data_IF_412526586118
#
_entry.id   IF_412526586118
#
_cell.length_a   1.000
_cell.length_b   1.000
_cell.length_c   1.000
_cell.angle_alpha   90.00
_cell.angle_beta   90.00
_cell.angle_gamma   90.00
#
_symmetry.space_group_name_H-M   'P 1'
#
loop_
_entity.id
_entity.type
_entity.pdbx_description
1 polymer ?
#
# COMPACT_ATOMS: atom_id res chain seq x y z
N UNK A 1 22.85 -82.36 36.65
CA UNK A 1 23.24 -81.49 36.95
C UNK A 1 23.65 -80.89 35.61
N UNK A 2 23.08 -80.00 35.15
CA UNK A 2 23.15 -79.22 33.27
C UNK A 2 22.42 -77.73 33.70
N UNK A 3 22.92 -76.70 33.72
CA UNK A 3 22.62 -75.46 33.88
C UNK A 3 22.07 -74.90 32.70
N UNK A 4 21.04 -74.88 32.77
CA UNK A 4 20.04 -73.96 31.42
C UNK A 4 20.08 -72.47 31.76
N UNK A 5 20.95 -71.76 30.89
CA UNK A 5 21.57 -69.91 30.76
C UNK A 5 20.23 -69.65 29.35
N UNK A 6 19.53 -69.22 30.92
CA UNK A 6 18.39 -68.24 29.69
C UNK A 6 19.09 -66.84 29.06
N UNK A 7 18.90 -67.19 28.29
CA UNK A 7 19.13 -65.69 26.98
C UNK A 7 17.90 -64.61 27.22
N UNK A 8 17.38 -63.82 27.51
CA UNK A 8 16.57 -63.00 27.25
C UNK A 8 17.26 -62.04 25.85
N UNK A 9 16.23 -62.37 24.74
CA UNK A 9 16.31 -61.20 23.97
C UNK A 9 15.16 -59.62 23.83
N UNK A 10 16.07 -58.72 24.08
CA UNK A 10 15.56 -57.41 24.29
C UNK A 10 15.20 -57.01 22.90
N UNK A 11 13.32 -56.87 23.05
CA UNK A 11 13.27 -56.74 21.31
C UNK A 11 13.33 -54.74 21.56
N UNK A 12 14.58 -53.88 20.93
CA UNK A 12 14.40 -52.55 20.78
C UNK A 12 12.62 -52.09 19.97
N UNK A 13 11.90 -51.92 20.20
CA UNK A 13 10.72 -51.58 19.53
C UNK A 13 11.20 -49.79 19.44
N UNK A 14 11.62 -49.53 18.23
CA UNK A 14 12.25 -47.98 17.84
C UNK A 14 11.17 -47.14 17.35
N UNK A 15 10.52 -46.84 18.17
CA UNK A 15 9.28 -45.80 17.68
C UNK A 15 10.33 -44.60 16.74
N UNK A 16 9.84 -44.51 15.69
CA UNK A 16 10.34 -43.61 14.87
C UNK A 16 9.11 -42.63 14.87
N UNK A 17 9.08 -41.42 15.71
CA UNK A 17 8.40 -40.47 15.21
C UNK A 17 9.06 -39.79 13.85
N UNK A 18 7.80 -39.44 13.49
CA UNK A 18 7.72 -38.37 12.00
C UNK A 18 8.28 -37.49 12.46
N UNK A 19 9.72 -37.12 12.24
CA UNK A 19 10.21 -35.67 12.29
C UNK A 19 9.64 -34.81 11.06
N UNK A 20 8.40 -34.68 11.25
CA UNK A 20 7.79 -33.37 10.43
C UNK A 20 9.02 -32.57 10.36
N UNK A 21 9.54 -32.52 9.28
CA UNK A 21 10.50 -31.85 8.41
C UNK A 21 10.01 -30.46 8.15
N UNK A 22 9.72 -29.66 9.53
CA UNK A 22 9.34 -28.24 8.86
C UNK A 22 10.25 -27.81 7.41
N UNK A 23 10.37 -28.00 6.26
CA UNK A 23 10.63 -27.61 4.85
C UNK A 23 10.52 -25.83 5.04
N UNK A 24 11.43 -24.95 5.20
CA UNK A 24 10.98 -23.54 5.22
C UNK A 24 10.18 -23.13 3.67
N UNK A 25 9.03 -22.70 4.82
CA UNK A 25 8.10 -21.96 4.03
C UNK A 25 9.16 -20.92 2.97
N UNK A 26 7.89 -21.38 1.42
CA UNK A 26 8.63 -19.93 0.48
C UNK A 26 8.70 -19.12 0.47
N UNK A 27 10.12 -18.04 -0.09
CA UNK A 27 9.80 -16.87 0.46
C UNK A 27 8.38 -16.03 -0.31
N UNK A 28 7.44 -16.02 0.56
CA UNK A 28 6.58 -15.32 -0.59
C UNK A 28 6.59 -13.68 -0.63
N UNK A 29 7.38 -13.31 -1.25
CA UNK A 29 7.67 -11.92 -1.86
C UNK A 29 7.98 -12.17 -3.24
N UNK A 30 7.48 -10.86 -3.58
CA UNK A 30 7.54 -9.94 -5.09
C UNK A 30 9.07 -9.56 -5.13
N UNK A 31 9.54 -8.99 -5.82
CA UNK A 31 11.19 -8.89 -6.08
C UNK A 31 11.61 -8.39 -7.56
N UNK A 32 11.97 -7.68 -8.03
CA UNK A 32 12.75 -7.08 -9.05
C UNK A 32 14.39 -6.70 -9.26
N UNK A 33 14.85 -6.47 -10.54
CA UNK A 33 16.17 -6.06 -10.67
C UNK A 33 16.43 -4.68 -10.89
N UNK A 34 15.66 -3.83 -11.44
CA UNK A 34 15.36 -2.82 -11.68
C UNK A 34 14.07 -1.86 -10.80
N UNK A 35 14.12 -0.35 -10.53
CA UNK A 35 13.07 0.76 -10.62
C UNK A 35 12.02 0.30 -10.73
N UNK A 36 10.86 0.92 -10.57
CA UNK A 36 9.70 0.94 -11.13
C UNK A 36 9.41 2.15 -12.31
N UNK A 37 9.47 1.53 -13.46
CA UNK A 37 9.24 2.70 -14.65
C UNK A 37 7.64 3.69 -14.41
N UNK A 38 6.69 2.80 -14.07
CA UNK A 38 5.31 3.14 -14.02
C UNK A 38 4.43 2.67 -12.65
N UNK A 39 3.62 3.52 -12.63
CA UNK A 39 2.95 3.06 -11.39
C UNK A 39 2.37 2.15 -10.49
N UNK A 40 1.94 0.78 -11.82
CA UNK A 40 1.33 -0.76 -11.58
C UNK A 40 2.80 -1.20 -11.42
N UNK A 41 4.28 -0.92 -11.49
CA UNK A 41 5.17 -1.56 -11.29
C UNK A 41 5.65 -1.11 -9.87
N UNK A 42 4.95 -0.59 -9.06
CA UNK A 42 5.47 -0.05 -7.72
C UNK A 42 5.20 -1.02 -6.61
N UNK A 43 5.19 -1.13 -5.68
CA UNK A 43 5.17 -2.07 -4.22
C UNK A 43 3.67 -1.16 -3.39
N UNK A 44 2.94 -2.10 -3.22
CA UNK A 44 1.72 -1.56 -2.50
C UNK A 44 2.44 -1.86 -1.21
N UNK A 45 2.43 -1.00 -0.56
CA UNK A 45 2.12 -0.82 1.12
C UNK A 45 0.86 -0.89 1.64
N UNK A 46 0.19 -0.85 3.09
CA UNK A 46 -1.28 -0.21 3.43
C UNK A 46 -1.83 -0.99 4.86
N UNK A 47 -2.21 -0.47 5.44
CA UNK A 47 -3.01 -0.63 6.74
C UNK A 47 -4.57 -0.55 6.79
N UNK A 48 -4.94 -0.85 5.69
CA UNK A 48 -6.45 -0.45 5.26
C UNK A 48 -7.18 1.06 5.56
N UNK A 49 -6.27 1.86 6.13
CA UNK A 49 -6.48 3.58 5.78
C UNK A 49 -5.26 4.31 5.05
N UNK A 50 -4.28 4.21 5.69
CA UNK A 50 -2.86 4.66 5.05
C UNK A 50 -2.81 3.76 4.04
N UNK A 51 -1.76 4.01 2.86
CA UNK A 51 -1.31 3.55 1.73
C UNK A 51 0.01 4.42 1.36
N UNK A 52 1.27 3.34 0.82
CA UNK A 52 2.19 3.76 -0.10
C UNK A 52 2.63 3.07 -0.69
N UNK A 53 3.14 3.77 -1.72
CA UNK A 53 3.98 3.05 -2.96
C UNK A 53 4.83 3.32 -3.39
N UNK A 54 6.43 2.84 -3.25
CA UNK A 54 7.96 2.85 -3.35
C UNK A 54 7.67 2.74 -4.71
N UNK A 55 8.43 3.77 -6.60
CA UNK A 55 8.70 3.30 -7.07
C UNK A 55 10.43 2.67 -7.24
N UNK A 56 11.28 3.05 -5.86
CA UNK A 56 12.41 2.54 -5.71
C UNK A 56 13.77 2.80 -6.88
N UNK A 57 13.49 4.34 -7.41
CA UNK A 57 14.51 5.23 -7.67
C UNK A 57 15.82 5.38 -7.24
N UNK A 58 16.56 5.41 -7.82
CA UNK A 58 17.98 5.38 -6.91
C UNK A 58 18.33 6.65 -6.84
N UNK A 59 18.08 7.94 -7.72
CA UNK A 59 18.73 9.66 -7.20
C UNK A 59 17.80 10.02 -7.33
N UNK A 60 16.63 9.70 -8.02
CA UNK A 60 14.93 10.68 -7.63
C UNK A 60 13.98 9.12 -7.11
N UNK A 61 13.07 9.15 -5.87
CA UNK A 61 12.35 8.35 -5.71
C UNK A 61 10.92 8.92 -5.44
N UNK A 62 10.05 8.29 -5.89
CA UNK A 62 8.62 9.22 -5.69
C UNK A 62 7.65 7.72 -5.00
N UNK A 63 6.91 8.31 -4.30
CA UNK A 63 6.13 7.34 -3.32
C UNK A 63 4.96 8.23 -3.37
N UNK A 64 3.81 7.25 -3.95
CA UNK A 64 2.45 7.69 -4.25
C UNK A 64 1.94 7.63 -2.46
N UNK A 65 1.25 8.63 -1.97
CA UNK A 65 0.33 8.50 -0.63
C UNK A 65 -0.87 8.39 -0.83
N UNK A 66 -1.68 7.33 -0.29
CA UNK A 66 -3.04 7.04 -0.12
C UNK A 66 -3.62 7.38 1.46
N UNK A 67 -4.88 7.91 1.59
CA UNK A 67 -6.01 7.93 2.73
C UNK A 67 -7.28 7.82 1.78
N UNK A 68 -7.52 6.13 2.92
CA UNK A 68 -9.20 5.75 2.18
C UNK A 68 -10.13 7.03 2.26
N UNK A 69 -9.59 7.91 3.17
CA UNK A 69 -10.76 9.18 3.49
C UNK A 69 -11.16 10.33 2.63
N UNK A 70 -9.66 10.58 1.91
CA UNK A 70 -10.08 11.03 0.48
C UNK A 70 -10.54 11.33 -0.77
N UNK A 71 -11.64 11.86 -0.22
CA UNK A 71 -12.63 11.96 -0.97
C UNK A 71 -13.13 13.31 -1.21
N UNK A 72 -13.24 13.88 -2.98
CA UNK A 72 -13.99 15.00 -3.20
C UNK A 72 -15.39 14.59 -3.36
N UNK A 73 -16.15 15.84 -3.37
CA UNK A 73 -17.90 15.86 -3.52
C UNK A 73 -18.15 16.11 -2.14
N UNK A 74 -19.57 15.94 -1.93
CA UNK A 74 -20.23 15.90 -1.26
C UNK A 74 -21.64 14.63 -0.88
N UNK A 75 -22.30 14.80 -0.06
CA UNK A 75 -23.61 13.61 0.30
C UNK A 75 -24.19 14.18 -1.06
N UNK A 76 -24.92 13.55 -1.62
CA UNK A 76 -26.15 13.81 -3.30
C UNK A 76 -27.37 12.68 -2.67
N UNK A 77 -28.52 13.43 -2.51
CA UNK A 77 -29.45 12.19 -2.66
C UNK A 77 -29.78 11.92 -3.90
N UNK A 78 -29.36 10.32 -3.89
CA UNK A 78 -29.00 10.06 -5.28
C UNK A 78 -30.64 9.05 -5.66
N UNK A 79 -31.74 8.94 -4.98
CA UNK A 79 -33.01 8.00 -4.49
C UNK A 79 -33.70 8.66 -5.62
N UNK A 80 -34.18 7.68 -6.37
CA UNK A 80 -35.28 7.95 -6.98
C UNK A 80 -36.62 7.12 -7.18
N UNK A 81 -37.58 8.02 -6.11
CA UNK A 81 -38.77 7.48 -5.70
C UNK A 81 -39.80 7.23 -6.76
N UNK A 82 -39.58 7.76 -8.35
CA UNK A 82 -40.42 7.14 -8.61
C UNK A 82 -40.07 5.50 -9.54
N UNK A 83 -38.97 5.15 -9.51
CA UNK A 83 -38.62 4.35 -9.72
C UNK A 83 -39.29 2.81 -9.44
N UNK A 84 -39.87 2.89 -7.94
CA UNK A 84 -41.32 1.64 -7.68
C UNK A 84 -42.34 1.58 -8.47
N UNK A 85 -42.89 2.80 -9.40
CA UNK A 85 -44.31 2.90 -9.79
C UNK A 85 -43.69 2.02 -11.15
N UNK A 86 -42.44 1.75 -11.49
CA UNK A 86 -42.14 0.71 -12.52
C UNK A 86 -41.84 -0.71 -11.93
N UNK A 87 -41.44 -1.10 -11.36
CA UNK A 87 -41.41 -2.38 -10.56
C UNK A 87 -42.14 -3.49 -10.98
N UNK A 88 -43.37 -3.38 -10.81
CA UNK A 88 -44.29 -4.51 -10.88
C UNK A 88 -44.19 -4.58 -12.71
N UNK A 89 -44.43 -3.91 -13.60
CA UNK A 89 -44.20 -3.82 -14.67
C UNK A 89 -42.44 -4.59 -15.51
N UNK A 90 -42.06 -4.17 -14.76
CA UNK A 90 -40.75 -4.71 -15.48
C UNK A 90 -40.38 -5.81 -14.61
N UNK A 91 -40.88 -6.49 -13.35
CA UNK A 91 -41.45 -8.16 -13.08
C UNK A 91 -42.46 -8.68 -14.00
N UNK A 92 -43.37 -8.19 -14.48
CA UNK A 92 -44.20 -8.90 -15.32
C UNK A 92 -43.86 -9.02 -16.55
N UNK A 93 -42.86 -8.53 -17.28
CA UNK A 93 -42.22 -8.34 -18.14
C UNK A 93 -40.81 -9.57 -18.31
N UNK A 94 -40.09 -9.76 -17.51
CA UNK A 94 -39.05 -10.80 -16.94
C UNK A 94 -39.73 -12.19 -17.13
N UNK A 95 -41.00 -12.21 -16.34
CA UNK A 95 -41.48 -13.53 -15.58
C UNK A 95 -42.15 -13.89 -17.17
N UNK A 96 -42.63 -13.33 -18.13
CA UNK A 96 -43.08 -13.21 -19.73
C UNK A 96 -41.73 -13.77 -20.40
N UNK A 97 -40.53 -13.85 -19.88
CA UNK A 97 -39.37 -14.16 -21.30
C UNK A 97 -39.14 -12.37 -21.74
N UNK A 98 -39.82 -11.51 -21.97
CA UNK A 98 -39.45 -10.45 -22.42
C UNK A 98 -38.50 -9.35 -21.79
N UNK A 99 -37.24 -9.89 -22.12
CA UNK A 99 -35.85 -9.53 -21.04
C UNK A 99 -35.41 -8.27 -21.70
N UNK A 100 -35.23 -7.90 -22.85
CA UNK A 100 -35.48 -6.74 -24.12
C UNK A 100 -35.65 -5.35 -22.87
N UNK A 101 -37.20 -5.58 -23.02
CA UNK A 101 -38.25 -4.78 -22.67
C UNK A 101 -38.14 -4.32 -21.86
N UNK A 102 -37.89 -4.98 -20.67
CA UNK A 102 -37.67 -5.09 -19.16
C UNK A 102 -36.49 -4.32 -18.86
N UNK A 103 -35.26 -4.59 -19.42
CA UNK A 103 -33.77 -3.83 -19.69
C UNK A 103 -34.00 -2.31 -20.07
N UNK A 104 -34.89 -1.92 -20.92
CA UNK A 104 -35.15 -0.82 -21.48
C UNK A 104 -35.78 -0.29 -20.47
N UNK A 105 -36.86 -0.64 -20.12
CA UNK A 105 -37.72 -0.02 -19.14
C UNK A 105 -36.68 0.44 -17.29
N UNK A 106 -35.90 -0.64 -17.22
CA UNK A 106 -34.81 -0.34 -16.20
C UNK A 106 -33.60 0.78 -16.18
N UNK A 107 -33.32 0.49 -17.19
CA UNK A 107 -32.34 1.97 -18.59
C UNK A 107 -32.93 2.90 -17.47
N UNK A 108 -34.58 3.16 -18.29
CA UNK A 108 -35.25 4.42 -18.24
C UNK A 108 -35.21 5.31 -16.84
N UNK A 109 -35.80 3.99 -15.93
CA UNK A 109 -36.68 4.32 -14.45
C UNK A 109 -35.84 3.89 -13.45
N UNK A 110 -35.14 2.78 -13.39
CA UNK A 110 -34.45 2.78 -12.13
C UNK A 110 -33.05 3.66 -12.20
N UNK A 111 -32.39 4.33 -12.81
CA UNK A 111 -31.03 4.78 -12.54
C UNK A 111 -31.67 6.25 -11.46
N UNK A 112 -30.64 5.54 -10.54
CA UNK A 112 -29.99 6.76 -9.38
C UNK A 112 -30.65 8.27 -9.73
N UNK A 113 -31.61 9.00 -9.05
CA UNK A 113 -31.41 10.02 -9.26
C UNK A 113 -30.65 11.18 -8.72
N UNK A 114 -30.03 12.30 -8.89
CA UNK A 114 -28.77 12.83 -8.46
C UNK A 114 -28.25 13.65 -10.12
N UNK A 115 -27.49 14.37 -10.03
CA UNK A 115 -27.03 15.45 -11.04
C UNK A 115 -25.22 14.04 -11.37
N UNK A 116 -25.35 13.36 -12.90
CA UNK A 116 -24.54 12.60 -12.88
C UNK A 116 -24.94 10.90 -12.86
N UNK A 117 -25.52 10.77 -12.09
CA UNK A 117 -26.23 9.50 -12.04
C UNK A 117 -27.52 8.61 -13.27
N UNK A 118 -27.44 9.22 -13.96
CA UNK A 118 -28.16 8.84 -15.35
C UNK A 118 -27.16 8.10 -16.19
N UNK A 119 -27.64 6.84 -17.31
CA UNK A 119 -26.78 6.11 -17.54
C UNK A 119 -26.09 7.66 -18.99
N UNK A 120 -24.41 7.55 -18.78
CA UNK A 120 -23.87 7.61 -20.03
C UNK A 120 -23.34 9.21 -19.04
N UNK A 121 -23.94 9.47 -18.92
CA UNK A 121 -23.89 11.02 -17.94
C UNK A 121 -23.07 11.66 -17.08
N UNK A 122 -22.34 10.72 -16.64
CA UNK A 122 -21.53 10.98 -15.03
C UNK A 122 -20.05 11.27 -15.40
N UNK A 123 -19.89 11.02 -16.74
CA UNK A 123 -17.93 11.48 -16.94
C UNK A 123 -17.74 13.09 -16.95
N UNK A 124 -18.89 13.93 -17.10
CA UNK A 124 -19.12 15.40 -17.02
C UNK A 124 -19.43 16.35 -15.94
N UNK A 125 -20.24 15.10 -15.29
CA UNK A 125 -20.46 15.43 -13.53
C UNK A 125 -19.69 15.80 -12.35
N UNK A 126 -19.48 17.00 -11.83
CA UNK A 126 -18.99 16.80 -10.39
C UNK A 126 -19.12 15.91 -9.26
N UNK A 127 -18.60 15.07 -9.17
CA UNK A 127 -18.62 14.39 -7.67
C UNK A 127 -17.81 13.82 -7.27
N UNK A 128 -18.38 13.10 -6.32
CA UNK A 128 -17.28 12.66 -5.00
C UNK A 128 -16.24 11.61 -5.75
N UNK A 129 -15.16 11.77 -5.72
CA UNK A 129 -13.88 10.99 -6.67
C UNK A 129 -12.93 10.79 -4.99
N UNK A 130 -12.47 10.02 -5.10
CA UNK A 130 -11.13 8.98 -4.60
C UNK A 130 -10.12 9.29 -5.00
N UNK A 131 -8.90 10.08 -4.14
CA UNK A 131 -7.97 11.21 -4.79
C UNK A 131 -7.01 10.65 -3.83
N UNK A 132 -5.93 10.73 -4.70
CA UNK A 132 -4.28 10.52 -4.03
C UNK A 132 -4.30 11.56 -2.94
N UNK A 133 -3.47 11.09 -1.49
CA UNK A 133 -3.16 11.82 -0.81
C UNK A 133 -2.49 13.00 -0.87
N UNK A 134 -1.09 12.30 -1.89
CA UNK A 134 -0.10 13.34 -2.06
C UNK A 134 1.19 12.45 -2.49
N UNK A 135 2.37 13.02 -3.36
CA UNK A 135 3.43 12.45 -3.99
C UNK A 135 4.39 12.64 -2.74
N UNK A 136 5.22 11.64 -2.06
CA UNK A 136 6.21 11.80 -1.39
C UNK A 136 8.00 11.68 -2.08
N UNK A 137 8.48 13.08 -2.38
CA UNK A 137 9.93 13.16 -3.39
C UNK A 137 11.06 12.84 -2.73
N UNK A 138 12.04 11.72 -3.27
CA UNK A 138 13.40 11.89 -2.11
C UNK A 138 14.11 11.61 -3.06
N UNK A 139 15.37 12.81 -3.25
CA UNK A 139 16.10 14.06 -4.45
C UNK A 139 17.12 13.21 -3.56
N UNK A 140 18.24 11.78 -3.83
CA UNK A 140 19.38 11.43 -3.38
C UNK A 140 20.83 12.58 -4.44
N UNK A 141 21.70 12.52 -3.17
CA UNK A 141 22.80 13.56 -3.50
C UNK A 141 23.72 12.17 -3.14
N UNK A 142 24.72 12.32 -4.16
CA UNK A 142 25.57 11.07 -3.92
C UNK A 142 26.61 11.57 -4.04
N UNK A 143 27.54 11.55 -2.92
CA UNK A 143 29.26 12.32 -2.85
C UNK A 143 30.18 12.19 -4.64
N UNK A 144 30.06 11.16 -5.03
CA UNK A 144 30.75 10.92 -6.42
C UNK A 144 29.75 11.16 -7.05
N UNK A 145 30.12 12.30 -7.77
CA UNK A 145 29.23 12.67 -9.17
C UNK A 145 29.58 12.60 -10.55
N UNK A 146 30.55 11.28 -10.20
CA UNK A 146 30.84 10.52 -11.38
C UNK A 146 29.58 9.75 -12.00
N UNK A 147 29.60 9.77 -13.39
CA UNK A 147 28.73 9.03 -13.84
C UNK A 147 28.49 7.36 -13.57
N UNK A 148 28.74 7.57 -12.65
CA UNK A 148 28.97 5.69 -12.10
C UNK A 148 27.15 5.17 -11.93
N UNK A 149 27.18 4.32 -12.68
CA UNK A 149 25.75 3.67 -12.62
C UNK A 149 25.32 3.20 -11.32
N UNK A 150 24.34 2.37 -10.94
CA UNK A 150 24.08 1.36 -9.90
C UNK A 150 24.29 -0.01 -10.43
N UNK A 151 24.33 -0.99 -9.12
CA UNK A 151 25.17 -1.98 -9.37
C UNK A 151 24.51 -3.05 -8.22
N UNK A 152 24.19 -3.85 -8.20
CA UNK A 152 23.26 -5.15 -7.15
C UNK A 152 22.19 -4.05 -6.96
N UNK A 153 21.27 -4.15 -7.63
CA UNK A 153 19.84 -3.89 -7.55
C UNK A 153 18.77 -4.31 -6.94
N UNK A 154 18.29 -4.25 -6.35
CA UNK A 154 17.44 -5.36 -5.91
C UNK A 154 15.94 -4.84 -5.17
N UNK A 155 15.02 -4.91 -5.73
CA UNK A 155 13.62 -3.99 -4.69
C UNK A 155 12.55 -5.31 -5.02
N UNK A 156 12.20 -5.28 -3.62
CA UNK A 156 10.88 -6.31 -3.37
C UNK A 156 9.95 -6.15 -1.86
N UNK A 157 8.65 -6.76 -1.91
CA UNK A 157 7.74 -6.70 -0.99
C UNK A 157 7.58 -8.17 -0.74
N UNK A 158 8.08 -8.28 0.90
CA UNK A 158 7.85 -9.31 1.46
C UNK A 158 6.48 -9.65 2.18
N UNK A 159 5.51 -10.23 1.28
CA UNK A 159 3.88 -10.66 1.99
C UNK A 159 3.64 -10.98 2.87
N UNK A 160 4.82 -11.60 3.61
CA UNK A 160 4.45 -12.58 5.10
C UNK A 160 4.48 -11.22 6.10
N UNK A 161 5.48 -10.22 5.65
CA UNK A 161 5.65 -9.53 6.78
C UNK A 161 5.17 -7.85 6.00
N UNK A 162 4.58 -7.25 5.17
CA UNK A 162 4.18 -6.12 4.48
C UNK A 162 5.21 -5.34 4.39
N UNK A 163 6.56 -5.58 4.15
CA UNK A 163 7.58 -4.85 4.28
C UNK A 163 8.15 -4.70 2.51
N UNK A 164 8.33 -3.36 2.43
CA UNK A 164 9.12 -3.46 0.95
C UNK A 164 10.38 -3.23 1.11
N UNK A 165 11.58 -2.82 0.26
CA UNK A 165 12.76 -3.08 0.67
C UNK A 165 13.30 -2.52 -1.26
N UNK A 166 14.76 -1.61 -1.38
CA UNK A 166 15.22 -1.31 -1.90
C UNK A 166 16.69 -1.44 -1.76
N UNK A 167 17.40 -2.13 -2.39
CA UNK A 167 19.10 -2.05 -1.88
C UNK A 167 19.97 -1.83 -3.45
N UNK A 168 21.18 -1.30 -3.12
CA UNK A 168 21.56 -1.05 -4.30
C UNK A 168 22.86 -0.90 -4.10
N UNK A 169 24.00 -0.54 -4.76
CA UNK A 169 25.22 -0.53 -4.40
C UNK A 169 25.48 1.07 -5.87
N UNK A 170 25.86 1.78 -4.84
CA UNK A 170 26.54 3.22 -5.70
C UNK A 170 28.18 2.94 -5.13
N UNK A 171 28.88 3.26 -6.43
CA UNK A 171 30.49 3.09 -6.27
C UNK A 171 30.96 1.97 -5.04
N UNK A 172 31.21 2.49 -3.80
CA UNK A 172 32.20 1.87 -3.00
C UNK A 172 31.00 1.62 -1.93
N UNK A 173 29.83 1.82 -1.79
CA UNK A 173 28.78 2.11 -0.74
C UNK A 173 27.36 1.31 -1.18
N UNK A 174 26.96 0.80 -0.14
CA UNK A 174 25.68 -0.07 -0.06
C UNK A 174 24.50 0.33 0.09
N UNK A 175 23.71 0.80 0.13
CA UNK A 175 22.33 1.35 0.17
C UNK A 175 21.12 0.72 0.33
N UNK A 176 20.48 0.63 1.77
CA UNK A 176 19.19 0.01 1.72
C UNK A 176 18.38 1.13 2.08
N UNK A 177 16.74 0.96 1.52
CA UNK A 177 15.66 1.38 2.18
C UNK A 177 15.08 0.24 2.60
N UNK A 178 14.08 0.57 3.14
CA UNK A 178 12.69 -0.44 4.23
C UNK A 178 12.03 0.54 4.14
N UNK A 179 10.50 0.45 3.79
CA UNK A 179 9.31 0.51 3.68
C UNK A 179 7.73 -0.06 4.45
N UNK A 180 7.12 0.69 5.03
CA UNK A 180 6.15 -0.38 5.84
C UNK A 180 4.78 1.08 6.23
N UNK A 181 3.86 0.54 6.16
CA UNK A 181 2.68 1.50 7.08
C UNK A 181 1.89 0.68 8.10
N UNK A 182 2.42 1.25 9.54
CA UNK A 182 2.10 0.66 10.76
C UNK A 182 0.75 0.64 10.29
N UNK A 183 0.76 -1.25 11.06
CA UNK A 183 -0.44 -1.89 11.38
C UNK A 183 -1.09 -1.15 12.62
N UNK A 184 -0.26 -0.86 13.63
CA UNK A 184 -0.58 0.02 14.90
C UNK A 184 -0.63 0.83 15.28
N UNK A 185 0.49 2.03 14.39
CA UNK A 185 0.49 3.82 14.93
C UNK A 185 -0.19 4.07 13.76
N UNK A 186 -0.40 3.60 12.59
CA UNK A 186 -1.28 4.56 11.92
C UNK A 186 -0.44 5.51 11.20
N UNK A 187 0.82 5.31 10.86
CA UNK A 187 2.02 5.81 10.13
C UNK A 187 2.55 5.51 8.79
N UNK A 188 3.15 5.91 8.01
CA UNK A 188 4.08 5.12 7.42
C UNK A 188 5.56 5.64 7.43
N UNK A 189 6.20 4.86 7.41
CA UNK A 189 7.49 4.86 8.14
C UNK A 189 8.26 4.16 7.24
N UNK A 190 9.50 4.86 6.60
CA UNK A 190 10.97 4.68 5.87
C UNK A 190 12.15 4.60 6.96
N UNK A 191 12.64 3.47 6.69
CA UNK A 191 14.23 3.45 6.73
C UNK A 191 15.17 3.40 6.17
N UNK A 192 16.52 4.18 6.21
CA UNK A 192 17.11 4.91 5.00
C UNK A 192 18.79 4.49 5.83
N UNK A 193 19.43 3.54 4.76
CA UNK A 193 20.72 3.22 5.07
C UNK A 193 21.89 3.12 4.49
N UNK A 194 22.84 3.40 5.03
CA UNK A 194 24.23 3.41 4.10
C UNK A 194 25.09 2.83 5.03
N UNK A 195 25.43 1.64 4.01
CA UNK A 195 27.18 0.43 4.85
C UNK A 195 28.47 1.66 5.63
N UNK A 196 28.59 2.65 5.28
CA UNK A 196 29.43 3.73 5.27
C UNK A 196 28.97 5.02 5.97
N UNK A 197 29.63 5.31 7.07
CA UNK A 197 29.37 6.70 7.96
C UNK A 197 29.22 7.93 7.35
N UNK A 198 28.27 8.57 6.87
CA UNK A 198 27.91 10.03 6.81
C UNK A 198 27.24 9.84 5.21
N UNK A 199 27.07 8.98 4.64
CA UNK A 199 26.98 8.78 3.23
C UNK A 199 25.37 8.75 2.58
N UNK A 200 24.51 9.37 3.51
CA UNK A 200 23.13 9.59 3.36
C UNK A 200 23.15 11.05 3.12
N UNK A 201 22.90 11.41 2.01
CA UNK A 201 22.30 13.09 1.35
C UNK A 201 21.39 13.13 1.05
N UNK A 202 20.13 13.33 1.32
CA UNK A 202 19.02 13.46 0.74
C UNK A 202 18.11 15.06 0.47
N UNK A 203 17.30 15.00 -0.04
CA UNK A 203 16.13 16.04 0.31
C UNK A 203 14.56 15.31 0.25
N UNK A 204 14.03 15.71 0.92
CA UNK A 204 12.54 14.71 1.03
C UNK A 204 11.53 16.27 1.37
N UNK A 205 10.65 16.29 0.14
CA UNK A 205 9.63 16.99 0.17
C UNK A 205 8.03 16.29 0.12
N UNK A 206 7.22 16.99 0.40
CA UNK A 206 6.05 16.23 -0.21
C UNK A 206 5.26 17.44 -1.11
N UNK A 207 4.07 17.22 -2.27
CA UNK A 207 3.11 17.59 -2.67
C UNK A 207 2.18 16.83 -3.59
N UNK A 208 0.95 17.54 -4.35
CA UNK A 208 0.01 16.63 -4.68
C UNK A 208 -0.19 18.03 -5.89
N UNK A 209 -0.81 17.38 -7.00
CA UNK A 209 -1.66 18.02 -8.25
C UNK A 209 -2.23 19.74 -7.87
N UNK A 210 -3.10 19.58 -6.94
CA UNK A 210 -3.59 20.51 -6.86
C UNK A 210 -4.39 21.09 -5.14
N UNK A 211 -4.97 22.19 -4.61
CA UNK A 211 -5.71 22.45 -3.54
C UNK A 211 -4.83 22.04 -2.80
N UNK A 212 -3.24 22.41 -2.46
CA UNK A 212 -3.00 22.49 -1.34
C UNK A 212 -1.69 23.38 -0.98
N UNK A 213 -1.22 23.87 0.16
CA UNK A 213 -0.30 24.44 1.02
C UNK A 213 0.77 23.90 1.89
N UNK A 214 2.06 24.16 1.26
CA UNK A 214 3.27 23.48 2.21
C UNK A 214 3.83 24.56 3.32
N UNK A 215 4.23 24.25 4.51
CA UNK A 215 5.27 24.92 5.34
C UNK A 215 5.89 24.25 6.10
N UNK A 216 6.80 24.28 6.68
CA UNK A 216 7.38 23.65 7.87
C UNK A 216 7.20 24.44 9.20
N UNK A 217 7.73 23.83 10.39
CA UNK A 217 7.80 23.88 11.40
C UNK A 217 8.10 23.18 12.45
N UNK A 218 8.88 24.25 13.41
CA UNK A 218 9.76 22.78 14.10
C UNK A 218 10.20 21.75 13.87
N UNK A 219 10.71 21.83 12.43
CA UNK A 219 11.60 20.93 11.74
C UNK A 219 10.79 19.38 11.33
N UNK A 220 9.33 19.97 11.57
CA UNK A 220 8.00 19.13 10.90
C UNK A 220 7.79 20.10 9.43
N UNK A 221 7.65 19.15 8.53
CA UNK A 221 6.46 19.85 7.40
C UNK A 221 5.62 19.51 7.41
N UNK A 222 4.42 20.19 6.92
CA UNK A 222 3.17 20.07 6.69
C UNK A 222 2.41 20.27 4.81
N UNK A 223 1.98 19.55 4.88
CA UNK A 223 0.73 19.58 3.58
C UNK A 223 -0.45 19.38 4.11
N UNK A 224 -1.00 20.74 3.88
CA UNK A 224 -2.70 20.98 4.07
C UNK A 224 -3.60 21.28 2.65
N UNK A 225 -4.78 20.69 3.00
CA UNK A 225 -5.55 21.80 1.65
C UNK A 225 -6.97 21.24 1.90
N UNK A 226 -8.10 21.48 1.14
CA UNK A 226 -9.47 21.14 0.86
C UNK A 226 -9.73 21.04 -0.01
N UNK A 227 -10.32 19.62 -0.57
CA UNK A 227 -10.78 19.60 -1.75
C UNK A 227 -11.89 19.85 -2.09
N UNK A 228 -12.52 20.35 -3.76
CA UNK A 228 -13.85 20.64 -4.08
C UNK A 228 -15.34 19.58 -3.70
N UNK A 229 -16.38 19.91 -3.00
CA UNK A 229 -17.58 19.63 -2.60
C UNK A 229 -18.25 18.70 -3.94
N UNK A 230 -17.83 19.51 -4.99
CA UNK A 230 -18.50 19.14 -5.85
C UNK A 230 -19.72 19.65 -6.45
N UNK A 231 -20.15 20.78 -5.71
CA UNK A 231 -21.36 22.16 -5.70
C UNK A 231 -20.47 23.75 -5.75
N UNK A 232 -19.22 24.08 -6.28
CA UNK A 232 -18.67 24.97 -5.90
C UNK A 232 -18.08 25.36 -5.01
N UNK A 233 -18.17 24.63 -3.77
CA UNK A 233 -17.69 25.25 -2.38
C UNK A 233 -16.90 23.89 -1.65
N UNK A 234 -16.31 24.34 -0.40
CA UNK A 234 -15.04 23.62 0.36
C UNK A 234 -15.82 22.21 0.79
N UNK A 235 -14.97 21.22 0.51
CA UNK A 235 -15.43 19.79 0.61
C UNK A 235 -14.32 19.09 2.05
N UNK A 236 -13.62 18.37 1.46
CA UNK A 236 -13.05 17.56 2.77
C UNK A 236 -11.92 18.37 2.99
N UNK A 237 -11.47 17.98 3.88
CA UNK A 237 -10.06 19.09 4.56
C UNK A 237 -9.45 18.08 4.73
N UNK A 238 -7.73 18.12 4.46
CA UNK A 238 -6.54 17.07 5.15
C UNK A 238 -5.32 17.86 5.50
N UNK A 239 -4.53 16.95 6.20
CA UNK A 239 -3.19 17.48 6.40
C UNK A 239 -2.71 16.12 6.45
N UNK A 240 -1.04 16.31 5.92
CA UNK A 240 -0.15 15.22 6.08
C UNK A 240 0.67 15.76 7.27
N UNK A 241 1.53 15.33 8.05
CA UNK A 241 2.82 15.86 8.27
C UNK A 241 4.20 14.68 8.16
N UNK A 242 5.08 15.67 7.84
CA UNK A 242 6.25 14.53 7.34
C UNK A 242 7.67 14.80 8.16
N UNK A 243 8.01 14.18 8.75
CA UNK A 243 9.27 14.63 9.67
C UNK A 243 10.01 13.48 9.26
N UNK A 244 11.24 13.92 9.48
CA UNK A 244 12.70 12.79 9.59
C UNK A 244 13.45 12.82 10.41
N UNK A 245 14.24 12.37 11.64
CA UNK A 245 15.51 12.10 12.69
C UNK A 245 16.78 11.17 11.64
N UNK A 246 17.40 11.56 12.43
CA UNK A 246 19.15 11.03 11.83
C UNK A 246 19.19 10.79 13.19
N UNK A 247 20.39 9.26 13.06
CA UNK A 247 20.78 8.83 14.37
C UNK A 247 22.51 9.77 14.60
N UNK A 248 22.46 10.18 13.35
CA UNK A 248 24.26 11.05 13.20
C UNK A 248 23.25 11.96 11.80
N UNK A 249 24.88 13.11 11.26
CA UNK A 249 24.34 13.84 10.60
C UNK A 249 23.50 14.88 11.14
N UNK A 250 23.43 15.83 10.30
CA UNK A 250 22.37 16.95 9.95
C UNK A 250 21.05 17.22 9.44
N UNK A 251 19.72 17.26 9.99
CA UNK A 251 19.05 17.63 9.28
C UNK A 251 18.23 19.21 9.30
N UNK A 252 18.03 19.85 8.56
CA UNK A 252 17.60 20.92 8.27
C UNK A 252 15.53 21.07 7.28
N UNK A 253 14.71 21.55 8.48
CA UNK A 253 13.44 22.06 7.42
C UNK A 253 13.40 23.27 6.87
N UNK A 254 12.99 23.47 5.76
CA UNK A 254 12.67 24.83 5.07
C UNK A 254 11.67 24.67 3.99
N UNK A 255 10.91 25.87 4.36
CA UNK A 255 9.45 26.07 3.40
C UNK A 255 8.61 24.47 3.04
N UNK A 256 8.58 23.41 2.37
CA UNK A 256 8.27 21.92 2.04
C UNK A 256 9.28 20.99 2.18
N UNK A 257 10.76 21.11 2.42
CA UNK A 257 11.43 19.94 2.61
C UNK A 257 12.08 20.13 3.44
N UNK A 258 12.90 18.54 3.83
CA UNK A 258 13.47 18.09 4.67
C UNK A 258 14.81 17.96 4.26
N UNK A 259 16.29 19.07 4.52
CA UNK A 259 17.60 18.18 4.12
C UNK A 259 18.19 17.89 4.96
N UNK A 260 18.85 16.21 4.63
CA UNK A 260 19.49 15.86 5.23
C UNK A 260 21.13 15.59 4.98
N UNK A 261 22.07 15.77 5.79
CA UNK A 261 23.35 15.62 5.04
C UNK A 261 24.04 14.94 5.96
N UNK A 262 25.36 14.23 5.61
CA UNK A 262 26.07 13.26 6.47
C UNK A 262 25.69 12.45 7.30
N UNK A 263 24.46 11.74 7.04
CA UNK A 263 23.91 10.78 7.98
C UNK A 263 24.28 9.15 7.67
N UNK A 264 24.12 8.49 8.40
CA UNK A 264 24.37 7.09 8.21
C UNK A 264 23.33 5.99 7.95
N UNK A 265 22.28 6.48 9.06
CA UNK A 265 20.72 6.21 8.97
C UNK A 265 19.89 7.13 9.34
N UNK A 266 19.10 7.34 8.52
CA UNK A 266 17.72 7.99 8.38
C UNK A 266 16.49 7.04 8.79
N UNK A 267 15.17 8.09 9.33
CA UNK A 267 14.07 7.76 9.17
C UNK A 267 13.23 8.83 9.06
N UNK A 268 12.18 8.58 7.98
CA UNK A 268 11.15 9.10 7.76
C UNK A 268 9.87 8.79 7.76
N UNK A 269 8.72 9.65 8.33
CA UNK A 269 7.39 9.63 9.11
C UNK A 269 7.10 10.13 8.45
N UNK A 270 5.56 9.60 8.17
CA UNK A 270 4.40 10.01 7.34
C UNK A 270 3.27 9.88 8.31
N UNK A 271 2.73 11.32 9.13
CA UNK A 271 1.15 10.68 9.30
C UNK A 271 0.39 11.73 8.21
N UNK A 272 -1.38 10.98 8.78
CA UNK A 272 -1.94 12.07 7.36
C UNK A 272 -3.50 12.06 8.33
N UNK A 273 -4.45 12.33 7.68
CA UNK A 273 -6.01 12.77 7.81
C UNK A 273 -6.87 13.75 7.44
N UNK A 274 -8.08 13.16 7.63
CA UNK A 274 -8.88 14.28 6.85
C UNK A 274 -10.12 14.44 7.70
N UNK A 275 -10.95 15.27 7.41
CA UNK A 275 -12.04 15.55 7.87
C UNK A 275 -13.24 14.97 7.84
N UNK A 276 -13.38 13.58 6.79
CA UNK A 276 -13.60 12.69 6.69
C UNK A 276 -13.63 11.33 7.70
N UNK A 277 -12.58 11.30 7.89
CA UNK A 277 -12.36 10.22 8.82
C UNK A 277 -12.21 10.68 10.17
N UNK A 278 -12.11 12.04 10.58
CA UNK A 278 -12.33 12.76 12.35
C UNK A 278 -12.49 14.31 11.88
N UNK A 279 -13.51 14.93 12.87
CA UNK A 279 -13.58 16.60 13.00
C UNK A 279 -11.86 16.66 13.51
N UNK A 280 -11.54 15.89 14.53
CA UNK A 280 -9.69 16.50 15.56
C UNK A 280 -9.19 16.09 14.44
N UNK A 281 -9.39 15.49 13.11
CA UNK A 281 -7.99 14.89 12.33
C UNK A 281 -7.19 15.88 12.82
N UNK A 282 -6.42 17.28 12.68
CA UNK A 282 -5.01 17.72 13.02
C UNK A 282 -4.45 17.45 14.11
N UNK A 283 -5.67 17.23 15.31
CA UNK A 283 -5.17 16.83 16.50
C UNK A 283 -4.83 15.13 16.55
N UNK A 284 -5.49 14.11 16.11
CA UNK A 284 -4.88 13.45 15.42
C UNK A 284 -3.52 12.63 15.02
N UNK A 285 -3.09 12.94 13.66
CA UNK A 285 -2.14 13.35 12.95
C UNK A 285 -1.13 13.83 13.82
N UNK A 286 -0.97 14.62 14.49
CA UNK A 286 -0.10 15.59 15.49
C UNK A 286 0.12 14.34 16.76
N UNK A 287 -0.32 13.87 17.55
CA UNK A 287 -0.51 12.89 18.22
C UNK A 287 -0.07 11.43 18.11
N UNK A 288 -0.37 10.98 16.43
CA UNK A 288 0.09 10.02 15.86
C UNK A 288 1.35 10.20 15.18
N UNK A 289 2.19 10.99 14.41
CA UNK A 289 3.51 11.59 14.85
C UNK A 289 4.25 11.33 15.56
N UNK A 290 3.66 12.07 16.85
CA UNK A 290 4.42 12.18 18.54
C UNK A 290 4.98 10.71 18.73
N UNK A 291 3.64 9.99 18.78
CA UNK A 291 4.00 8.69 19.17
C UNK A 291 4.86 7.93 18.40
N UNK A 292 4.83 7.69 17.28
CA UNK A 292 5.80 6.96 16.60
C UNK A 292 7.17 7.57 16.40
N UNK A 293 6.91 8.97 16.56
CA UNK A 293 8.27 9.43 16.43
C UNK A 293 9.15 9.59 18.12
N UNK A 294 8.41 8.70 19.08
CA UNK A 294 9.06 8.44 20.31
C UNK A 294 9.38 6.80 20.69
N UNK A 295 8.95 6.44 19.56
CA UNK A 295 9.59 4.40 19.06
C UNK A 295 10.71 4.51 18.95
N UNK A 296 11.30 3.16 19.27
CA UNK A 296 12.07 2.66 18.52
C UNK A 296 11.85 2.02 16.92
N UNK A 297 12.49 2.32 16.09
CA UNK A 297 12.31 1.52 14.85
C UNK A 297 11.71 -0.15 14.92
N UNK A 298 12.78 -0.50 15.20
CA UNK A 298 12.82 -2.42 15.57
C UNK A 298 11.57 -2.35 16.44
N UNK A 299 11.04 -1.60 17.56
CA UNK A 299 9.86 -2.21 18.30
C UNK A 299 8.87 -1.77 17.24
N UNK A 300 8.69 -0.76 16.77
CA UNK A 300 7.88 -0.45 15.47
C UNK A 300 7.54 -1.16 14.20
N UNK A 301 9.01 -1.73 14.20
CA UNK A 301 8.66 -2.93 12.86
C UNK A 301 8.33 -4.36 13.71
N UNK A 302 8.92 -4.80 14.87
CA UNK A 302 8.08 -5.56 15.33
C UNK A 302 6.43 -5.75 15.60
N UNK A 303 5.52 -4.57 16.52
CA UNK A 303 4.46 -4.79 16.39
C UNK A 303 3.92 -4.54 14.73
N UNK A 304 3.91 -4.04 14.28
CA UNK A 304 3.88 -4.08 12.59
C UNK A 304 3.60 -5.43 12.42
N UNK A 305 5.05 -6.33 12.01
CA UNK A 305 5.04 -7.70 11.92
C UNK A 305 3.74 -8.40 13.16
N UNK A 306 4.12 -8.57 13.81
CA UNK A 306 3.34 -9.25 15.29
C UNK A 306 1.54 -9.24 14.26
N UNK A 307 1.02 -7.55 14.26
CA UNK A 307 -0.29 -7.16 14.08
C UNK A 307 -0.42 -7.65 12.79
N UNK A 308 0.37 -7.69 11.44
CA UNK A 308 0.13 -8.26 10.28
C UNK A 308 0.40 -9.43 10.46
N UNK A 309 1.14 -10.75 11.01
CA UNK A 309 1.40 -11.90 11.22
C UNK A 309 -0.29 -12.54 11.41
N UNK A 310 -0.67 -11.91 12.56
CA UNK A 310 -1.85 -12.52 12.82
C UNK A 310 -3.27 -12.31 12.17
N UNK A 311 -3.24 -11.61 11.26
CA UNK A 311 -4.26 -11.70 9.94
C UNK A 311 -3.62 -12.61 8.51
N UNK A 312 -2.61 -11.91 8.25
CA UNK A 312 -1.97 -12.69 7.10
C UNK A 312 -1.51 -14.61 6.92
N UNK A 313 -1.12 -15.25 8.54
CA UNK A 313 -1.08 -16.45 8.53
C UNK A 313 -1.93 -17.68 8.59
N UNK A 314 -3.37 -17.14 8.40
CA UNK A 314 -4.29 -18.10 8.56
C UNK A 314 -5.03 -18.37 7.37
N UNK A 315 -4.19 -18.47 6.21
CA UNK A 315 -4.45 -18.69 5.14
C UNK A 315 -2.55 -19.23 4.33
N UNK A 316 -2.74 -20.60 4.15
CA UNK A 316 -1.58 -21.44 3.38
C UNK A 316 -1.90 -21.97 2.10
N UNK A 317 -1.11 -21.51 0.84
CA UNK A 317 -1.82 -22.42 -0.53
C UNK A 317 0.10 -22.55 -0.67
N UNK A 318 0.07 -23.92 -1.18
CA UNK A 318 1.11 -24.25 -1.15
C UNK A 318 1.09 -25.67 -2.62
N UNK A 319 1.10 -25.60 -4.25
CA UNK A 319 1.08 -25.92 -5.05
C UNK A 319 1.91 -26.34 -6.13
N UNK A 320 3.52 -26.42 -4.76
CA UNK A 320 4.50 -27.43 -5.12
C UNK A 320 5.74 -26.64 -5.35
N UNK A 321 6.80 -26.64 -6.00
CA UNK A 321 8.37 -26.16 -5.81
C UNK A 321 7.97 -24.67 -5.86
N UNK A 322 8.40 -23.97 -5.73
CA UNK A 322 8.36 -22.96 -6.21
C UNK A 322 9.78 -22.60 -6.78
N UNK A 323 9.65 -21.88 -8.13
CA UNK A 323 11.00 -21.42 -8.71
C UNK A 323 11.04 -20.04 -8.88
N UNK A 324 11.36 -19.52 -7.59
CA UNK A 324 11.82 -18.52 -6.81
C UNK A 324 13.40 -17.86 -6.96
N UNK A 325 14.05 -18.03 -8.33
CA UNK A 325 15.51 -18.20 -8.38
C UNK A 325 15.29 -16.67 -9.06
N UNK A 326 14.32 -16.52 -10.11
CA UNK A 326 13.92 -15.61 -11.12
C UNK A 326 12.97 -14.74 -10.60
N UNK A 327 13.40 -12.71 -11.31
CA UNK A 327 12.70 -12.23 -10.54
C UNK A 327 11.09 -11.99 -10.85
N UNK A 328 10.18 -11.66 -10.20
CA UNK A 328 8.77 -12.13 -10.56
C UNK A 328 8.03 -11.44 -11.60
N UNK A 329 8.88 -10.34 -12.33
CA UNK A 329 8.46 -10.28 -13.72
C UNK A 329 9.15 -10.87 -14.82
N UNK A 330 9.61 -11.93 -14.73
CA UNK A 330 10.60 -12.12 -15.17
C UNK A 330 9.93 -14.19 -15.47
N UNK A 331 9.34 -14.20 -14.16
CA UNK A 331 8.64 -15.52 -13.95
C UNK A 331 7.17 -15.20 -14.33
N UNK A 332 6.50 -14.31 -14.28
CA UNK A 332 5.10 -13.77 -15.32
C UNK A 332 5.65 -14.04 -16.50
N UNK A 333 6.61 -13.65 -17.29
CA UNK A 333 6.79 -13.34 -18.71
C UNK A 333 7.10 -15.01 -19.29
N UNK A 334 7.64 -15.58 -18.38
CA UNK A 334 7.88 -17.01 -18.86
C UNK A 334 6.44 -18.06 -18.53
N UNK A 335 5.68 -17.55 -17.86
CA UNK A 335 4.44 -18.22 -17.59
C UNK A 335 3.52 -18.76 -18.51
N UNK A 336 3.60 -18.50 -19.89
CA UNK A 336 3.01 -19.26 -21.39
C UNK A 336 3.92 -20.28 -21.60
N UNK A 337 5.14 -20.14 -21.32
CA UNK A 337 5.76 -21.08 -22.14
C UNK A 337 5.93 -22.60 -20.86
N UNK A 338 6.39 -21.94 -19.40
CA UNK A 338 6.97 -23.27 -18.08
C UNK A 338 5.54 -23.05 -17.27
N UNK A 339 5.08 -24.09 -16.41
CA UNK A 339 4.19 -23.81 -15.62
C UNK A 339 4.90 -23.53 -14.71
N UNK A 340 4.13 -22.35 -13.55
CA UNK A 340 4.85 -22.13 -12.45
C UNK A 340 4.06 -22.47 -11.32
N UNK A 341 3.61 -23.53 -10.81
CA UNK A 341 3.12 -23.35 -9.78
C UNK A 341 3.01 -22.44 -8.63
N UNK A 342 4.54 -22.36 -8.03
CA UNK A 342 4.67 -21.38 -7.07
C UNK A 342 4.28 -19.80 -7.41
N UNK A 343 4.25 -19.68 -9.06
CA UNK A 343 3.92 -18.12 -9.14
C UNK A 343 2.39 -18.33 -9.09
N UNK A 344 1.68 -18.95 -9.07
CA UNK A 344 0.22 -18.94 -8.87
C UNK A 344 0.36 -19.07 -7.66
N UNK A 345 0.57 -19.66 -6.70
CA UNK A 345 0.65 -19.61 -5.21
C UNK A 345 0.62 -18.00 -4.99
N UNK A 346 1.82 -18.24 -5.21
CA UNK A 346 2.16 -16.45 -5.30
C UNK A 346 0.89 -15.18 -5.01
N UNK A 347 0.50 -15.18 -6.51
CA UNK A 347 -0.24 -14.57 -7.24
C UNK A 347 -1.66 -14.05 -5.91
N UNK A 348 -1.88 -16.02 -5.43
CA UNK A 348 -3.22 -16.15 -4.56
C UNK A 348 -2.73 -15.27 -3.35
N UNK A 349 -1.60 -15.22 -2.74
CA UNK A 349 -1.49 -14.97 -1.89
C UNK A 349 -1.04 -13.54 -2.33
N UNK A 350 -0.64 -13.22 -3.19
CA UNK A 350 -0.56 -11.32 -3.18
C UNK A 350 -1.87 -10.74 -3.77
N UNK A 351 -3.04 -11.38 -4.34
CA UNK A 351 -4.51 -10.94 -4.32
C UNK A 351 -5.17 -10.69 -2.23
N UNK A 352 -4.47 -11.82 -1.64
CA UNK A 352 -4.91 -11.47 -0.23
C UNK A 352 -4.21 -10.42 0.34
N UNK A 353 -3.14 -10.76 0.11
CA UNK A 353 -2.11 -9.11 0.82
C UNK A 353 -2.74 -8.04 0.39
N UNK A 354 -3.11 -7.63 -1.17
CA UNK A 354 -3.87 -6.84 -1.08
C UNK A 354 -5.22 -6.42 -0.68
N UNK A 355 -6.12 -7.40 -0.54
CA UNK A 355 -7.22 -7.54 0.56
C UNK A 355 -6.76 -6.96 2.07
N UNK A 356 -5.80 -7.65 2.42
CA UNK A 356 -5.62 -7.45 4.48
C UNK A 356 -5.35 -6.18 4.25
N UNK A 357 -4.13 -5.49 3.51
CA UNK A 357 -3.44 -4.29 3.42
C UNK A 357 -3.93 -3.02 3.11
N UNK A 358 -5.47 -3.56 2.15
CA UNK A 358 -6.05 -2.02 1.58
C UNK A 358 -7.52 -2.15 2.52
N UNK A 359 -8.16 -3.12 3.58
CA UNK A 359 -8.64 -3.23 4.59
C UNK A 359 -8.85 -3.08 6.00
N UNK A 360 -9.50 -2.51 6.27
CA UNK A 360 -9.31 -2.58 7.86
C UNK A 360 -10.80 -2.36 8.68
N UNK A 361 -11.04 -3.27 10.10
CA UNK A 361 -12.45 -2.72 10.66
C UNK A 361 -12.87 -1.20 10.70
N UNK A 362 -13.81 -0.57 11.04
CA UNK A 362 -14.44 0.45 10.84
C UNK A 362 -13.98 1.08 10.04
N UNK A 363 -13.56 0.93 8.86
CA UNK A 363 -12.78 2.00 7.68
C UNK A 363 -13.92 2.08 6.75
N UNK A 364 -13.60 2.75 5.46
CA UNK A 364 -14.58 2.55 4.27
C UNK A 364 -14.09 1.43 3.47
N UNK A 365 -15.45 0.79 3.36
CA UNK A 365 -15.00 0.29 1.85
C UNK A 365 -14.16 -0.06 0.61
N UNK A 366 -13.09 -0.66 -0.15
CA UNK A 366 -12.26 -0.39 -1.12
C UNK A 366 -13.13 -0.12 -2.03
N UNK A 367 -13.13 0.83 -2.98
CA UNK A 367 -13.04 1.46 -4.19
C UNK A 367 -12.88 0.35 -5.06
N UNK A 368 -13.16 1.17 -6.62
CA UNK A 368 -12.61 -0.46 -7.22
C UNK A 368 -11.23 -0.10 -8.04
N UNK A 369 -10.36 0.92 -7.60
CA UNK A 369 -8.90 0.58 -7.26
C UNK A 369 -8.51 0.13 -5.88
N UNK A 370 -9.12 0.02 -4.95
CA UNK A 370 -8.35 -0.60 -4.31
C UNK A 370 -8.67 0.78 -3.13
N UNK A 371 -7.42 0.72 -2.11
CA UNK A 371 -6.79 2.02 -1.30
C UNK A 371 -5.76 2.86 -2.22
N UNK A 372 -5.13 2.32 -3.55
CA UNK A 372 -4.13 2.87 -4.19
C UNK A 372 -4.30 3.48 -5.19
N UNK A 373 -4.11 4.96 -5.29
CA UNK A 373 -4.17 5.53 -6.57
C UNK A 373 -3.19 6.82 -6.85
N UNK A 374 -3.01 6.97 -8.06
CA UNK A 374 -1.71 7.84 -8.36
C UNK A 374 -1.95 9.14 -9.00
N UNK A 375 -3.81 8.92 -9.43
CA UNK A 375 -3.72 10.51 -9.95
C UNK A 375 -5.67 10.61 -9.45
N UNK A 376 -6.06 12.24 -9.58
CA UNK A 376 -7.59 12.34 -9.95
C UNK A 376 -8.45 11.34 -10.40
N UNK A 377 -8.28 10.34 -9.87
CA UNK A 377 -9.93 9.13 -10.43
C UNK A 377 -11.00 9.43 -10.14
N UNK A 378 -11.26 10.87 -10.34
CA UNK A 378 -12.91 10.83 -10.27
C UNK A 378 -13.54 10.23 -11.72
N UNK A 379 -13.07 9.73 -12.87
CA UNK A 379 -13.90 9.40 -13.43
C UNK A 379 -14.17 7.92 -14.34
N UNK A 380 -12.97 7.34 -13.50
CA UNK A 380 -13.34 5.66 -13.48
C UNK A 380 -14.27 4.88 -12.84
N UNK A 381 -14.40 5.35 -11.48
CA UNK A 381 -14.61 5.22 -11.08
C UNK A 381 -16.26 5.17 -10.75
N UNK A 382 -16.56 6.48 -11.21
CA UNK A 382 -18.11 7.12 -11.56
C UNK A 382 -18.74 6.22 -12.70
N UNK A 383 -18.14 5.87 -14.28
CA UNK A 383 -18.35 4.73 -15.14
C UNK A 383 -19.03 3.30 -14.90
N UNK A 384 -18.75 3.09 -13.60
CA UNK A 384 -18.67 1.92 -13.20
C UNK A 384 -20.09 1.48 -11.91
N UNK A 385 -20.53 2.27 -11.54
CA UNK A 385 -21.76 2.73 -10.36
C UNK A 385 -22.63 2.64 -11.23
N UNK A 386 -22.85 1.70 -12.10
CA UNK A 386 -24.48 0.80 -12.91
C UNK A 386 -25.68 -0.01 -11.87
#
# INVERSE_FOLDING_TARGET
MKHMTFVQWAVWLGFIYPVCSCQPRPDLKLWYTRPAERWEETLPLGNGRLGMMPDGGVVQETIVLNDITMWSGSFQDTRNPEALKYLPEIRRLLLEGKNDEAQELMYKHFACGGQGSAFGQGANAPYGAFQLLGNLHLQYHFPDSSDVGYSAYERGLSLDKALAWTCFRKGKVKYRREYFVSQTEDVMIMKLTADRKGMLDFDVAIDRPENYTCYANDGVVYMEGQLDNGKGKAGTKYMVQLKVWTADGRQVADSACIHVKEATTAYVLVSAGTSLWAADYPERVEKLMQIAGNMDYGYLLERHDSAWRYKYNRVELDLGTPQDILPTDQRLARFQEQEDPGLVALYFQYGRYLLISGTRENSFPLNLQGLWANSEIGRASCRERV
#
